data_IF_091006031691
#
_entry.id   IF_091006031691
#
_cell.length_a   1.000
_cell.length_b   1.000
_cell.length_c   1.000
_cell.angle_alpha   90.00
_cell.angle_beta   90.00
_cell.angle_gamma   90.00
#
_symmetry.space_group_name_H-M   'P 1'
#
loop_
_entity.id
_entity.type
_entity.pdbx_description
1 polymer ?
#
# COMPACT_ATOMS: atom_id res chain seq x y z
N UNK A 1 6.27 37.32 9.90
CA UNK A 1 6.28 35.83 10.31
C UNK A 1 5.78 35.05 9.22
N UNK A 2 6.66 34.28 9.01
CA UNK A 2 6.15 33.36 7.94
C UNK A 2 5.11 32.30 9.15
N UNK A 3 4.13 32.04 8.54
CA UNK A 3 3.10 30.72 9.46
C UNK A 3 4.33 29.67 9.17
N UNK A 4 4.12 28.70 10.83
CA UNK A 4 4.82 27.51 10.66
C UNK A 4 3.54 26.53 9.98
N UNK A 5 3.47 26.43 8.56
CA UNK A 5 2.23 25.30 8.22
C UNK A 5 2.86 24.40 7.12
N UNK A 6 2.12 23.46 7.41
CA UNK A 6 2.86 22.05 6.94
C UNK A 6 1.46 21.53 6.05
N UNK A 7 1.83 21.36 5.24
CA UNK A 7 0.95 21.23 3.77
C UNK A 7 0.53 19.82 3.31
N UNK A 8 -0.37 18.75 3.58
CA UNK A 8 -0.78 17.47 3.12
C UNK A 8 -0.98 17.91 1.97
N UNK A 9 -0.33 16.98 1.11
CA UNK A 9 -1.11 17.33 -0.71
C UNK A 9 -1.58 15.75 -0.93
N UNK A 10 -2.88 15.52 -1.24
CA UNK A 10 -3.27 14.28 -1.82
C UNK A 10 -3.91 14.26 -3.14
N UNK A 11 -3.32 13.77 -4.12
CA UNK A 11 -3.88 14.08 -5.61
C UNK A 11 -4.98 12.70 -5.81
N UNK A 12 -5.40 12.35 -4.94
CA UNK A 12 -6.37 10.61 -4.73
C UNK A 12 -7.23 10.63 -3.59
N UNK A 13 -8.72 10.81 -3.70
CA UNK A 13 -9.84 10.52 -2.87
C UNK A 13 -9.96 11.46 -2.03
N UNK A 14 -10.77 12.05 -1.25
CA UNK A 14 -11.39 12.69 -0.12
C UNK A 14 -10.53 12.96 0.89
N UNK A 15 -9.80 12.63 1.20
CA UNK A 15 -8.86 11.89 2.50
C UNK A 15 -7.77 11.65 2.26
N UNK A 16 -6.75 11.62 3.35
CA UNK A 16 -5.93 11.60 3.18
C UNK A 16 -5.51 9.88 2.91
N UNK A 17 -4.28 9.47 2.91
CA UNK A 17 -4.02 7.87 2.86
C UNK A 17 -3.61 7.36 4.17
N UNK A 18 -3.55 6.52 3.94
CA UNK A 18 -3.03 5.64 5.50
C UNK A 18 -0.96 6.36 5.98
N UNK A 19 -0.67 6.34 4.86
CA UNK A 19 0.44 7.30 5.18
C UNK A 19 0.28 8.60 5.65
N UNK A 20 0.11 8.94 5.03
CA UNK A 20 -0.15 10.84 5.34
C UNK A 20 -0.69 10.64 6.53
N UNK A 21 -2.09 10.20 6.88
CA UNK A 21 -2.92 10.22 8.00
C UNK A 21 -2.28 9.90 9.71
N UNK A 22 -1.19 8.57 8.92
CA UNK A 22 -0.49 8.70 10.13
C UNK A 22 0.82 9.62 10.58
N UNK A 23 1.22 9.98 9.42
CA UNK A 23 2.46 11.21 10.30
C UNK A 23 1.61 12.49 10.24
N UNK A 24 0.37 12.88 9.73
CA UNK A 24 -0.48 13.98 10.39
C UNK A 24 -1.08 13.96 11.37
N UNK A 25 -1.21 12.56 12.38
CA UNK A 25 -2.00 12.39 13.10
C UNK A 25 -0.49 12.55 14.34
N UNK A 26 0.80 12.09 14.01
CA UNK A 26 1.99 11.98 14.46
C UNK A 26 2.80 13.30 14.84
N UNK A 27 2.36 14.01 13.81
CA UNK A 27 2.98 15.59 13.83
C UNK A 27 1.88 16.79 14.49
N UNK A 28 1.11 16.32 14.34
CA UNK A 28 -0.10 17.22 14.99
C UNK A 28 0.25 16.99 16.42
N UNK A 29 0.44 16.22 17.12
CA UNK A 29 1.20 15.27 18.69
C UNK A 29 2.10 16.19 19.40
N UNK A 30 3.07 15.94 18.05
CA UNK A 30 4.45 16.48 18.15
C UNK A 30 4.75 18.02 18.04
N UNK A 31 3.66 18.25 17.12
CA UNK A 31 4.23 20.06 16.80
C UNK A 31 2.92 20.93 16.88
N UNK A 32 1.96 20.94 18.42
CA UNK A 32 1.07 21.48 18.62
C UNK A 32 0.78 23.32 18.11
N UNK A 33 1.73 23.93 18.22
CA UNK A 33 2.14 25.40 17.46
C UNK A 33 2.01 24.97 16.00
N UNK A 34 2.10 24.14 15.35
CA UNK A 34 1.68 24.46 13.73
C UNK A 34 0.44 24.60 13.54
N UNK A 35 0.46 25.25 12.11
CA UNK A 35 -1.07 25.04 11.41
C UNK A 35 -0.75 24.00 10.30
N UNK A 36 -1.96 23.20 9.83
CA UNK A 36 -2.06 22.01 9.17
C UNK A 36 -3.14 22.55 8.04
N UNK A 37 -2.39 22.69 6.52
CA UNK A 37 -3.15 22.36 5.75
C UNK A 37 -3.23 21.41 4.76
N UNK A 38 -4.51 21.20 3.94
CA UNK A 38 -4.40 20.18 3.44
C UNK A 38 -5.50 20.34 2.35
N UNK A 39 -4.59 19.63 0.55
CA UNK A 39 -4.86 19.78 -0.64
C UNK A 39 -5.63 18.40 -0.93
N UNK A 40 -6.85 18.37 -1.37
CA UNK A 40 -7.52 16.44 -1.05
C UNK A 40 -8.43 17.14 -2.63
N UNK A 41 -7.62 15.86 -3.34
CA UNK A 41 -8.69 16.12 -4.67
C UNK A 41 -9.60 15.48 -4.62
N UNK A 42 -11.00 15.82 -4.50
CA UNK A 42 -11.97 15.93 -5.31
C UNK A 42 -11.66 15.03 -6.44
N UNK A 43 -12.38 13.78 -6.66
CA UNK A 43 -12.76 12.45 -7.86
C UNK A 43 -12.64 13.47 -9.30
N UNK A 44 -11.05 13.11 -9.97
CA UNK A 44 -11.02 13.23 -11.30
C UNK A 44 -12.69 13.60 -12.00
N UNK A 45 -13.22 14.10 -12.87
CA UNK A 45 -14.47 14.31 -12.70
C UNK A 45 -14.03 13.86 -14.46
N UNK A 46 -15.40 13.66 -15.35
CA UNK A 46 -15.09 13.21 -16.66
C UNK A 46 -14.86 14.45 -17.79
N UNK A 47 -15.63 15.88 -17.33
CA UNK A 47 -14.98 17.27 -17.72
C UNK A 47 -14.13 17.63 -17.93
N UNK A 48 -13.16 17.80 -18.99
CA UNK A 48 -11.83 17.58 -19.24
C UNK A 48 -11.46 19.74 -18.34
N UNK A 49 -12.17 20.52 -18.84
CA UNK A 49 -12.00 21.83 -18.04
C UNK A 49 -11.99 22.09 -16.37
N UNK A 50 -13.35 21.06 -15.94
CA UNK A 50 -12.64 20.83 -14.18
C UNK A 50 -11.82 20.16 -14.45
N UNK A 51 -10.94 19.46 -14.77
CA UNK A 51 -9.97 18.73 -14.30
C UNK A 51 -8.64 19.67 -14.44
N UNK A 52 -8.76 20.61 -15.66
CA UNK A 52 -7.89 21.54 -15.70
C UNK A 52 -7.64 22.71 -14.68
N UNK A 53 -8.84 23.18 -13.96
CA UNK A 53 -9.01 24.16 -13.31
C UNK A 53 -8.23 23.83 -11.73
N UNK A 54 -8.81 22.42 -11.35
CA UNK A 54 -8.51 21.34 -10.73
C UNK A 54 -7.14 21.32 -10.56
N UNK A 55 -6.27 21.14 -11.44
CA UNK A 55 -5.27 20.89 -11.79
C UNK A 55 -4.05 22.55 -11.33
N UNK A 56 -4.66 23.42 -12.15
CA UNK A 56 -4.36 24.75 -11.69
C UNK A 56 -4.15 25.33 -10.33
N UNK A 57 -5.72 25.12 -9.51
CA UNK A 57 -5.86 25.17 -8.26
C UNK A 57 -4.74 24.10 -7.28
N UNK A 58 -4.73 23.42 -7.83
CA UNK A 58 -3.45 22.21 -6.73
C UNK A 58 -1.75 23.06 -7.24
N UNK A 59 -1.56 23.20 -8.31
CA UNK A 59 0.06 23.91 -8.93
C UNK A 59 0.03 25.80 -7.73
N UNK A 60 -0.95 25.97 -7.42
CA UNK A 60 -1.48 27.34 -6.92
C UNK A 60 -1.12 26.92 -5.54
N UNK A 61 -1.55 26.09 -4.84
CA UNK A 61 -1.70 25.85 -3.88
C UNK A 61 -0.07 25.31 -3.38
N UNK A 62 0.27 24.53 -3.85
CA UNK A 62 1.71 23.79 -3.93
C UNK A 62 2.94 24.89 -4.30
N UNK A 63 2.44 26.01 -5.09
CA UNK A 63 3.63 27.15 -5.13
C UNK A 63 3.95 28.22 -3.96
N UNK A 64 2.49 27.83 -3.12
CA UNK A 64 2.35 28.97 -2.02
C UNK A 64 2.63 28.74 -0.64
N UNK A 65 2.68 26.85 -0.72
CA UNK A 65 3.29 25.98 0.55
C UNK A 65 4.49 25.97 0.95
N UNK A 66 5.02 26.62 1.73
CA UNK A 66 6.71 26.49 2.53
C UNK A 66 6.79 24.93 2.89
N UNK A 67 6.19 24.56 3.06
CA UNK A 67 6.79 22.82 3.61
C UNK A 67 5.46 21.67 3.29
N UNK A 68 6.06 20.94 2.27
CA UNK A 68 4.69 20.07 1.68
C UNK A 68 5.14 18.73 2.04
N UNK A 69 3.93 17.24 2.52
CA UNK A 69 4.03 16.35 2.46
C UNK A 69 3.66 15.81 1.30
N UNK A 70 3.21 14.30 0.58
CA UNK A 70 3.03 14.18 -0.55
C UNK A 70 3.69 12.75 -0.69
N UNK A 71 2.53 12.16 -1.64
CA UNK A 71 3.29 10.58 -1.74
C UNK A 71 3.29 10.54 -3.55
N UNK A 72 2.33 11.68 -3.99
CA UNK A 72 2.43 11.83 -5.49
C UNK A 72 3.24 12.06 -6.09
N UNK A 73 4.19 11.00 -6.52
CA UNK A 73 5.55 11.99 -7.36
C UNK A 73 5.25 13.16 -8.22
N UNK A 74 4.14 12.89 -8.80
CA UNK A 74 3.51 13.81 -9.76
C UNK A 74 3.54 15.69 -9.62
N UNK A 75 3.11 15.53 -7.89
CA UNK A 75 3.63 16.88 -7.29
C UNK A 75 4.95 17.34 -7.45
N UNK A 76 5.93 16.98 -7.15
CA UNK A 76 6.98 17.44 -7.19
C UNK A 76 7.65 17.74 -8.46
N UNK A 77 7.54 17.15 -9.51
CA UNK A 77 7.31 17.04 -10.97
C UNK A 77 6.91 17.93 -11.35
N UNK A 78 5.69 18.84 -10.85
CA UNK A 78 4.98 20.46 -11.39
C UNK A 78 5.00 21.34 -10.83
N UNK A 79 5.65 21.50 -9.76
CA UNK A 79 5.93 22.33 -8.85
C UNK A 79 7.58 22.75 -9.58
N UNK A 80 7.78 24.15 -8.73
CA UNK A 80 8.77 25.25 -9.49
C UNK A 80 9.70 24.64 -8.18
N UNK A 81 11.28 25.08 -8.82
CA UNK A 81 12.27 24.18 -7.36
C UNK A 81 11.91 24.83 -5.91
N UNK A 82 12.28 23.94 -5.11
CA UNK A 82 12.07 24.50 -3.85
C UNK A 82 13.39 25.78 -4.07
N UNK A 83 12.86 26.67 -2.45
CA UNK A 83 13.80 27.86 -2.17
C UNK A 83 14.21 26.86 -1.31
N UNK A 84 15.67 27.92 -0.69
CA UNK A 84 16.63 27.45 0.38
C UNK A 84 15.66 27.20 1.86
N UNK A 85 14.53 28.03 1.86
CA UNK A 85 13.97 27.99 3.20
C UNK A 85 11.92 27.18 2.98
N UNK A 86 11.88 26.10 2.19
CA UNK A 86 11.09 25.49 1.99
C UNK A 86 11.69 23.71 1.86
N UNK A 87 10.59 23.51 2.25
CA UNK A 87 11.07 21.80 3.08
C UNK A 87 9.76 20.90 2.24
N UNK A 88 9.99 20.31 1.04
CA UNK A 88 9.43 19.19 0.71
C UNK A 88 9.79 17.94 1.11
N UNK A 89 9.29 17.07 1.37
CA UNK A 89 9.17 15.72 1.36
C UNK A 89 8.27 14.96 0.87
N UNK A 90 8.77 13.70 0.13
CA UNK A 90 7.66 13.16 -0.81
C UNK A 90 8.03 11.50 -0.08
N UNK A 91 7.03 11.08 -0.16
CA UNK A 91 6.96 9.53 0.31
C UNK A 91 6.57 8.63 -0.54
N UNK A 92 7.59 8.27 -1.03
CA UNK A 92 7.79 7.31 -2.37
C UNK A 92 7.52 5.91 -2.40
N UNK A 93 6.32 6.03 -2.87
CA UNK A 93 5.50 4.69 -3.18
C UNK A 93 5.61 4.27 -4.64
N UNK A 94 5.77 2.90 -5.19
CA UNK A 94 5.96 2.42 -6.55
C UNK A 94 4.78 2.21 -7.01
N UNK A 95 3.83 1.78 -5.77
CA UNK A 95 2.85 0.77 -5.81
C UNK A 95 1.20 1.85 -6.25
N UNK A 96 1.75 3.27 -6.84
CA UNK A 96 0.50 4.36 -7.38
C UNK A 96 0.69 3.97 -9.03
N UNK A 97 -0.30 4.62 -9.30
CA UNK A 97 -0.46 4.64 -10.45
C UNK A 97 0.92 5.08 -11.50
N UNK A 98 2.14 5.34 -11.61
CA UNK A 98 3.48 5.12 -11.43
C UNK A 98 3.69 3.70 -11.90
N UNK A 99 3.62 3.09 -11.01
CA UNK A 99 4.04 1.65 -11.32
C UNK A 99 3.51 0.84 -12.37
N UNK A 100 2.93 0.94 -13.19
CA UNK A 100 2.76 0.64 -14.56
C UNK A 100 3.53 1.38 -15.65
N UNK A 101 4.33 2.62 -15.42
CA UNK A 101 4.72 3.13 -16.49
C UNK A 101 6.42 2.89 -15.78
N UNK A 102 6.86 2.60 -14.67
CA UNK A 102 7.77 2.05 -14.04
C UNK A 102 8.34 0.68 -14.92
N UNK A 103 7.15 -0.27 -14.85
CA UNK A 103 7.09 -1.63 -15.00
C UNK A 103 7.81 -2.10 -16.79
N UNK A 104 6.25 -0.60 -17.53
CA UNK A 104 6.80 -0.29 -18.65
C UNK A 104 7.93 -0.01 -19.05
N UNK A 105 8.99 0.39 -18.36
CA UNK A 105 10.06 1.00 -18.66
C UNK A 105 11.36 -0.05 -18.49
N UNK A 106 11.32 -1.14 -17.53
CA UNK A 106 11.56 -2.25 -17.12
C UNK A 106 11.73 -3.37 -17.96
N UNK A 107 10.43 -3.53 -18.72
CA UNK A 107 10.49 -4.24 -19.78
C UNK A 107 10.77 -3.86 -20.36
N UNK A 108 11.35 -2.53 -21.19
CA UNK A 108 11.73 -2.11 -22.28
C UNK A 108 12.74 -0.95 -22.05
N UNK A 109 14.25 -1.37 -21.73
CA UNK A 109 14.93 -0.25 -21.33
C UNK A 109 15.44 0.32 -22.48
N UNK A 110 14.96 0.35 -23.71
CA UNK A 110 15.52 1.02 -25.20
C UNK A 110 14.53 2.42 -25.02
N UNK A 111 13.55 2.50 -24.11
CA UNK A 111 12.60 3.66 -24.22
C UNK A 111 13.18 4.53 -23.54
N UNK A 112 13.13 5.44 -24.00
CA UNK A 112 14.51 6.87 -23.41
C UNK A 112 13.57 7.36 -22.02
N UNK A 113 14.32 7.42 -21.25
CA UNK A 113 14.27 8.50 -20.52
C UNK A 113 13.32 9.33 -20.51
N UNK A 114 12.37 9.84 -19.77
CA UNK A 114 11.82 11.02 -19.81
C UNK A 114 12.47 11.66 -18.91
N UNK A 115 13.53 12.62 -19.25
CA UNK A 115 13.87 13.70 -18.61
C UNK A 115 13.42 14.32 -17.31
N UNK A 116 12.82 13.88 -16.35
CA UNK A 116 12.05 14.43 -15.44
C UNK A 116 12.32 14.92 -14.17
N UNK A 117 12.38 15.87 -13.69
CA UNK A 117 12.97 16.25 -12.46
C UNK A 117 12.22 16.36 -11.72
N UNK A 118 12.32 15.68 -9.72
CA UNK A 118 11.52 15.55 -8.82
C UNK A 118 12.04 17.05 -8.02
N UNK A 119 11.29 18.08 -7.92
CA UNK A 119 11.59 18.73 -6.83
C UNK A 119 11.04 19.01 -5.77
N UNK A 120 11.61 18.22 -5.10
CA UNK A 120 11.33 17.85 -3.31
C UNK A 120 13.22 17.98 -2.49
N UNK A 121 12.87 18.66 -0.97
CA UNK A 121 14.46 18.67 -0.64
C UNK A 121 14.60 17.35 0.34
N UNK A 122 13.75 16.37 0.73
CA UNK A 122 13.71 15.17 0.69
C UNK A 122 12.84 13.73 0.31
N UNK A 123 13.47 12.84 0.56
CA UNK A 123 12.70 11.46 -0.07
C UNK A 123 12.56 10.73 0.69
N UNK A 124 11.73 9.55 1.17
CA UNK A 124 11.71 8.76 1.74
C UNK A 124 11.16 7.21 1.05
N UNK A 125 11.94 6.72 0.11
CA UNK A 125 11.64 5.84 -0.78
C UNK A 125 10.76 4.33 -0.45
N UNK A 126 11.05 4.28 1.26
CA UNK A 126 10.04 3.23 1.93
C UNK A 126 10.82 1.66 1.79
N UNK A 127 11.68 1.25 0.83
CA UNK A 127 12.22 -0.24 0.51
C UNK A 127 13.22 0.30 -0.47
N UNK A 128 14.04 -0.50 -0.71
CA UNK A 128 15.37 -0.68 -1.69
C UNK A 128 15.02 -0.55 -3.22
N UNK A 129 13.57 -1.73 -3.22
CA UNK A 129 13.05 -1.71 -4.79
C UNK A 129 12.71 -0.41 -5.04
N UNK A 130 12.39 0.37 -4.52
CA UNK A 130 11.09 1.50 -4.53
C UNK A 130 13.01 2.93 -4.93
N UNK A 131 13.82 3.37 -3.69
CA UNK A 131 15.08 3.60 -4.04
C UNK A 131 15.85 3.58 -5.53
N UNK A 132 15.88 2.14 -5.59
CA UNK A 132 16.64 1.39 -7.21
C UNK A 132 15.55 2.30 -8.42
N UNK A 133 14.44 2.10 -8.13
CA UNK A 133 13.29 2.57 -9.28
C UNK A 133 13.29 3.64 -8.99
N UNK A 134 12.96 4.47 -8.89
CA UNK A 134 13.21 6.06 -8.43
C UNK A 134 14.23 6.85 -8.99
N UNK A 135 15.82 6.14 -8.48
CA UNK A 135 16.87 6.86 -9.25
C UNK A 135 17.04 6.42 -10.86
N UNK A 136 16.40 4.99 -11.13
CA UNK A 136 16.48 4.66 -12.33
C UNK A 136 15.39 5.72 -12.93
N UNK A 137 14.59 5.69 -12.83
CA UNK A 137 13.85 6.74 -13.97
C UNK A 137 13.18 8.39 -13.40
N UNK A 138 13.81 8.83 -12.13
CA UNK A 138 13.77 10.31 -12.60
C UNK A 138 15.29 10.90 -12.48
N UNK A 139 15.53 12.26 -12.81
CA UNK A 139 16.50 12.59 -12.58
C UNK A 139 16.30 13.59 -11.10
N UNK A 140 17.03 13.58 -10.35
CA UNK A 140 17.02 14.93 -9.06
C UNK A 140 17.52 16.00 -9.24
N UNK A 141 17.41 16.93 -8.89
CA UNK A 141 18.14 18.32 -8.66
C UNK A 141 19.11 18.03 -7.34
N UNK A 142 19.84 19.29 -7.41
CA UNK A 142 21.10 18.61 -7.13
C UNK A 142 21.57 18.81 -5.25
N UNK A 143 20.77 19.16 -4.54
CA UNK A 143 20.52 19.22 -3.14
C UNK A 143 19.08 17.83 -2.33
N UNK A 144 18.64 16.94 -2.82
CA UNK A 144 17.94 16.09 -2.82
C UNK A 144 18.94 15.59 -1.37
N UNK A 145 17.97 14.91 0.14
CA UNK A 145 18.21 14.16 0.79
C UNK A 145 17.47 13.05 0.35
N UNK A 146 18.28 11.77 0.40
CA UNK A 146 17.68 10.07 0.41
C UNK A 146 17.49 10.06 0.95
N UNK A 147 16.58 9.38 1.79
CA UNK A 147 16.45 9.00 3.58
C UNK A 147 16.20 7.39 2.99
N UNK A 148 17.73 6.92 2.71
CA UNK A 148 17.73 5.22 2.65
C UNK A 148 17.75 4.47 4.32
N UNK A 149 16.99 3.79 4.21
CA UNK A 149 16.18 2.66 5.41
C UNK A 149 16.11 2.83 6.20
N UNK A 150 14.74 3.83 5.51
CA UNK A 150 13.55 4.22 6.34
C UNK A 150 12.82 3.99 5.68
N UNK A 151 11.23 3.14 6.02
CA UNK A 151 10.26 2.49 6.00
C UNK A 151 9.33 3.53 5.34
N UNK A 152 8.28 3.47 4.78
CA UNK A 152 6.98 4.19 4.69
C UNK A 152 6.22 3.87 6.03
N UNK A 153 5.66 4.87 6.70
CA UNK A 153 4.68 5.07 8.22
C UNK A 153 3.94 3.95 8.10
N UNK A 154 3.19 3.69 7.09
CA UNK A 154 2.19 2.35 7.26
C UNK A 154 3.24 1.02 7.61
N UNK A 155 3.90 0.94 6.84
CA UNK A 155 4.88 -0.28 6.73
C UNK A 155 5.59 -0.08 8.20
N UNK A 156 6.09 0.61 8.93
CA UNK A 156 6.59 0.67 10.17
C UNK A 156 5.66 0.45 11.13
N UNK A 157 4.41 0.97 10.99
CA UNK A 157 3.38 0.65 11.84
C UNK A 157 2.83 -0.65 11.91
N UNK A 158 2.66 -1.41 10.79
CA UNK A 158 2.62 -2.51 11.31
C UNK A 158 3.59 -3.65 11.95
N UNK A 159 4.42 -2.82 12.17
CA UNK A 159 5.23 -3.51 13.45
C UNK A 159 4.83 -3.02 14.93
N UNK A 160 4.03 -2.32 15.20
CA UNK A 160 3.59 -2.25 16.24
C UNK A 160 2.58 -2.86 17.59
N UNK A 161 3.28 -3.88 17.98
CA UNK A 161 2.79 -5.00 18.96
C UNK A 161 1.82 -4.47 19.43
N UNK A 162 1.34 -2.93 19.59
CA UNK A 162 0.73 -2.71 20.48
C UNK A 162 -0.42 -3.01 19.80
N UNK A 163 -0.66 -1.93 18.64
CA UNK A 163 -1.81 -2.06 17.37
C UNK A 163 -2.33 -3.22 17.55
N UNK A 164 -1.19 -4.31 17.10
CA UNK A 164 -1.26 -5.36 16.43
C UNK A 164 -3.02 -6.29 17.48
N UNK A 165 -2.17 -5.96 18.80
CA UNK A 165 -2.89 -6.28 20.30
C UNK A 165 -3.67 -5.80 20.69
N UNK A 166 -4.52 -4.70 19.77
CA UNK A 166 -5.58 -3.68 19.70
C UNK A 166 -6.56 -4.42 18.82
N UNK A 167 -5.83 -4.47 17.37
CA UNK A 167 -6.71 -4.86 16.62
C UNK A 167 -6.87 -6.37 16.59
N UNK A 168 -6.00 -7.07 17.10
CA UNK A 168 -6.67 -8.80 17.95
C UNK A 168 -7.61 -8.63 18.78
N UNK A 169 -7.98 -7.88 19.77
CA UNK A 169 -8.89 -7.31 20.59
C UNK A 169 -9.84 -7.29 20.06
N UNK A 170 -10.55 -6.35 18.93
CA UNK A 170 -11.62 -6.24 18.04
C UNK A 170 -11.66 -7.53 17.48
N UNK A 171 -10.85 -8.19 16.51
CA UNK A 171 -11.17 -9.27 15.90
C UNK A 171 -12.08 -10.50 16.94
N UNK A 172 -11.43 -10.72 17.93
CA UNK A 172 -12.00 -11.75 18.72
C UNK A 172 -13.33 -11.42 19.09
N UNK A 173 -13.37 -10.08 19.43
CA UNK A 173 -14.86 -9.18 20.04
C UNK A 173 -15.77 -9.76 19.13
N UNK A 174 -15.48 -9.58 17.64
CA UNK A 174 -16.50 -10.12 16.74
C UNK A 174 -16.70 -11.51 16.30
N UNK A 175 -15.61 -12.09 16.52
CA UNK A 175 -15.42 -13.35 15.82
C UNK A 175 -14.62 -14.15 16.96
N UNK A 176 -15.10 -14.70 18.27
CA UNK A 176 -14.48 -15.03 19.37
C UNK A 176 -13.77 -16.63 19.12
N UNK A 177 -14.29 -17.19 17.99
CA UNK A 177 -13.68 -17.93 17.18
C UNK A 177 -12.34 -18.16 16.74
N UNK A 178 -11.58 -16.55 16.61
CA UNK A 178 -10.51 -16.29 16.10
C UNK A 178 -9.27 -16.69 17.37
N UNK A 179 -9.66 -16.82 18.66
CA UNK A 179 -8.82 -16.99 20.12
C UNK A 179 -8.17 -17.71 19.55
N UNK A 180 -6.70 -16.92 19.53
CA UNK A 180 -5.74 -17.97 19.72
C UNK A 180 -5.08 -18.83 18.80
N UNK A 181 -6.47 -18.18 17.06
CA UNK A 181 -5.46 -18.90 16.41
C UNK A 181 -4.86 -18.07 15.21
N UNK A 182 -4.44 -18.01 14.28
CA UNK A 182 -3.20 -17.88 13.19
C UNK A 182 -4.36 -17.52 12.16
N UNK A 183 -3.93 -16.36 12.05
CA UNK A 183 -4.82 -15.35 10.61
C UNK A 183 -4.51 -15.40 9.23
N UNK A 184 -4.85 -15.86 8.65
CA UNK A 184 -4.62 -15.57 7.19
C UNK A 184 -5.81 -14.73 6.16
N UNK A 185 -5.05 -14.03 6.31
CA UNK A 185 -6.10 -12.55 5.47
C UNK A 185 -5.97 -12.80 4.20
N UNK A 186 -7.43 -12.93 3.48
CA UNK A 186 -7.60 -12.48 1.93
C UNK A 186 -8.03 -11.23 1.70
N UNK A 187 -7.42 -10.47 1.28
CA UNK A 187 -7.47 -9.14 1.09
C UNK A 187 -7.59 -8.93 -0.43
N UNK A 188 -8.57 -8.62 -0.77
CA UNK A 188 -8.52 -8.49 -2.62
C UNK A 188 -9.16 -6.93 -2.80
N UNK A 189 -8.62 -6.02 -3.67
CA UNK A 189 -8.68 -4.91 -3.99
C UNK A 189 -9.57 -4.78 -5.37
N UNK A 190 -10.64 -4.28 -5.52
CA UNK A 190 -11.30 -3.50 -6.53
C UNK A 190 -12.51 -5.00 -6.79
N UNK A 191 -13.87 -3.79 -6.57
CA UNK A 191 -14.86 -4.76 -7.16
C UNK A 191 -14.37 -4.38 -8.66
N UNK A 192 -14.86 -5.63 -9.65
CA UNK A 192 -14.61 -5.80 -11.16
C UNK A 192 -14.53 -3.95 -11.62
N UNK A 193 -13.50 -4.09 -12.32
CA UNK A 193 -13.64 -2.63 -13.74
C UNK A 193 -15.20 -3.05 -14.53
N UNK A 194 -15.99 -2.63 -14.16
CA UNK A 194 -16.85 -3.16 -15.30
C UNK A 194 -15.90 -2.94 -16.58
N UNK A 195 -16.16 -4.41 -17.30
CA UNK A 195 -14.98 -4.68 -18.57
C UNK A 195 -15.84 -3.81 -19.56
N UNK A 196 -14.34 -3.39 -20.53
CA UNK A 196 -14.85 -2.84 -21.40
C UNK A 196 -15.56 -3.94 -22.33
N UNK A 197 -16.27 -3.15 -23.51
CA UNK A 197 -17.22 -3.53 -24.39
C UNK A 197 -16.25 -4.94 -25.01
N UNK A 198 -16.77 -5.90 -24.84
CA UNK A 198 -15.93 -7.44 -25.07
C UNK A 198 -14.68 -8.27 -24.70
N UNK A 199 -14.79 -7.46 -23.59
CA UNK A 199 -13.92 -8.60 -21.89
C UNK A 199 -14.80 -9.18 -21.10
N UNK A 200 -14.37 -10.07 -21.35
CA UNK A 200 -15.09 -11.33 -20.27
C UNK A 200 -14.54 -10.89 -18.52
N UNK A 201 -15.62 -10.47 -18.07
CA UNK A 201 -15.92 -10.50 -16.50
C UNK A 201 -14.93 -11.53 -15.62
N UNK A 202 -13.62 -11.24 -15.36
CA UNK A 202 -13.17 -12.11 -14.82
C UNK A 202 -14.06 -12.30 -13.64
N UNK A 203 -14.21 -13.71 -12.85
CA UNK A 203 -14.92 -14.00 -11.74
C UNK A 203 -13.87 -14.38 -10.56
N UNK A 204 -13.28 -14.42 -10.02
CA UNK A 204 -12.16 -14.16 -9.30
C UNK A 204 -12.68 -15.57 -8.42
N UNK A 205 -13.95 -15.80 -7.99
CA UNK A 205 -13.91 -17.03 -7.78
C UNK A 205 -14.74 -18.25 -8.43
N UNK A 206 -14.95 -18.36 -9.96
CA UNK A 206 -14.94 -18.92 -10.82
C UNK A 206 -14.42 -20.04 -10.35
N UNK A 207 -15.15 -21.58 -10.68
CA UNK A 207 -15.05 -22.61 -9.90
C UNK A 207 -14.65 -22.83 -8.98
N UNK A 208 -13.70 -22.11 -7.80
CA UNK A 208 -13.12 -21.93 -6.80
C UNK A 208 -14.19 -22.74 -5.64
N UNK A 209 -13.63 -23.64 -4.83
CA UNK A 209 -14.06 -25.14 -4.48
C UNK A 209 -13.65 -24.28 -2.29
N UNK A 210 -14.43 -23.77 -2.19
CA UNK A 210 -14.22 -22.91 -0.42
C UNK A 210 -13.54 -24.10 -0.01
N UNK A 211 -15.10 -24.80 0.38
CA UNK A 211 -15.10 -26.33 1.38
C UNK A 211 -13.45 -26.83 1.31
N UNK A 212 -13.31 -27.79 -0.18
CA UNK A 212 -12.43 -28.26 -0.42
C UNK A 212 -10.79 -27.60 0.51
N UNK A 213 -10.86 -25.96 0.20
CA UNK A 213 -9.81 -25.49 0.73
C UNK A 213 -9.77 -25.15 2.03
N UNK A 214 -10.94 -25.44 2.89
CA UNK A 214 -10.88 -25.01 3.97
C UNK A 214 -11.22 -26.11 4.80
N UNK A 215 -11.39 -27.21 4.17
CA UNK A 215 -11.13 -28.93 4.89
C UNK A 215 -9.95 -29.18 4.61
N UNK A 216 -8.92 -28.70 3.93
CA UNK A 216 -7.48 -28.63 3.98
C UNK A 216 -6.66 -27.86 5.03
N UNK A 217 -7.06 -26.56 5.51
CA UNK A 217 -6.43 -26.26 6.26
C UNK A 217 -6.77 -26.59 7.98
N UNK A 218 -5.88 -26.86 8.86
CA UNK A 218 -5.98 -26.98 9.91
C UNK A 218 -6.71 -26.16 10.74
N UNK A 219 -7.37 -26.76 12.21
CA UNK A 219 -7.88 -26.32 12.92
C UNK A 219 -7.53 -25.03 13.50
N UNK A 220 -6.09 -24.77 13.58
CA UNK A 220 -5.45 -23.62 14.42
C UNK A 220 -5.57 -22.55 13.51
N UNK A 221 -6.00 -22.36 11.85
CA UNK A 221 -6.41 -21.11 10.87
C UNK A 221 -7.73 -20.59 11.49
N UNK A 222 -7.70 -18.99 10.85
CA UNK A 222 -9.08 -18.50 11.00
C UNK A 222 -8.68 -17.65 9.91
N UNK A 223 -9.96 -17.98 8.83
CA UNK A 223 -9.55 -17.03 7.68
C UNK A 223 -10.52 -15.95 7.70
N UNK A 224 -9.73 -14.47 7.11
CA UNK A 224 -10.28 -13.09 6.85
C UNK A 224 -10.44 -12.37 5.83
N UNK A 225 -11.62 -11.99 5.33
CA UNK A 225 -12.08 -11.40 4.21
C UNK A 225 -12.15 -10.33 4.06
N UNK A 226 -12.29 -9.35 3.01
CA UNK A 226 -12.76 -8.04 2.87
C UNK A 226 -13.54 -8.36 1.35
N UNK A 227 -13.90 -9.60 0.91
CA UNK A 227 -14.74 -9.63 -0.23
C UNK A 227 -15.62 -10.35 0.18
N UNK A 228 -16.81 -9.70 -0.87
CA UNK A 228 -18.11 -10.41 -0.10
C UNK A 228 -18.89 -11.66 -1.21
N UNK A 229 -17.88 -11.92 -2.23
CA UNK A 229 -18.53 -13.22 -3.36
C UNK A 229 -18.12 -14.07 -2.37
N UNK A 230 -16.86 -14.46 -1.52
CA UNK A 230 -16.04 -15.50 -0.66
C UNK A 230 -17.38 -15.41 0.65
N UNK A 231 -17.81 -14.39 0.70
CA UNK A 231 -19.12 -14.28 1.97
C UNK A 231 -20.52 -15.10 1.35
N UNK A 232 -20.82 -15.02 0.80
CA UNK A 232 -22.15 -15.38 0.36
C UNK A 232 -21.35 -16.64 -0.46
N UNK A 233 -20.64 -17.29 -0.87
CA UNK A 233 -19.99 -19.06 -1.24
C UNK A 233 -20.02 -19.13 0.35
N UNK A 234 -19.14 -18.84 1.55
CA UNK A 234 -19.28 -19.34 2.81
C UNK A 234 -20.83 -20.01 3.05
N UNK A 235 -21.57 -18.54 3.06
CA UNK A 235 -23.20 -19.19 3.52
C UNK A 235 -23.78 -20.46 2.78
N UNK A 236 -23.58 -21.33 1.66
CA UNK A 236 -23.79 -22.13 1.47
C UNK A 236 -23.15 -23.78 1.63
N UNK A 237 -22.15 -23.07 2.97
CA UNK A 237 -21.61 -24.44 3.31
C UNK A 237 -21.62 -24.79 4.71
N UNK A 238 -22.17 -26.07 5.57
CA UNK A 238 -22.03 -26.37 6.64
C UNK A 238 -21.31 -24.98 7.74
N UNK A 239 -22.45 -25.12 8.73
CA UNK A 239 -21.88 -24.76 10.09
C UNK A 239 -20.97 -24.54 10.68
N UNK A 240 -20.11 -25.63 10.49
CA UNK A 240 -18.91 -26.04 10.92
C UNK A 240 -17.29 -24.94 10.31
N UNK A 241 -17.71 -24.35 9.15
CA UNK A 241 -17.11 -23.74 8.66
C UNK A 241 -16.64 -22.67 8.83
N UNK A 242 -18.53 -21.97 9.23
CA UNK A 242 -18.76 -20.51 9.93
C UNK A 242 -17.55 -20.05 11.34
N UNK A 243 -16.87 -21.16 11.45
CA UNK A 243 -16.15 -21.32 12.59
C UNK A 243 -14.39 -20.83 12.69
N UNK A 244 -14.26 -20.98 11.43
CA UNK A 244 -13.17 -20.64 10.31
C UNK A 244 -12.98 -19.51 9.85
N UNK A 245 -14.13 -18.73 9.12
CA UNK A 245 -14.18 -17.83 8.47
C UNK A 245 -15.19 -16.55 9.17
N UNK A 246 -14.26 -15.44 8.63
CA UNK A 246 -14.75 -14.15 9.11
C UNK A 246 -14.86 -12.83 8.05
N UNK A 247 -15.90 -12.25 7.88
CA UNK A 247 -15.68 -11.32 7.13
C UNK A 247 -15.63 -9.53 7.98
N UNK A 248 -15.22 -9.03 7.63
CA UNK A 248 -14.45 -7.81 8.60
C UNK A 248 -14.52 -6.33 7.52
N UNK A 249 -15.30 -6.29 6.53
CA UNK A 249 -15.64 -4.95 5.89
C UNK A 249 -16.59 -4.52 6.50
N UNK A 250 -16.19 -3.36 7.07
CA UNK A 250 -16.80 -2.20 7.80
C UNK A 250 -17.08 -2.61 9.13
N UNK A 251 -16.41 -3.26 10.00
CA UNK A 251 -16.09 -3.68 11.40
C UNK A 251 -14.74 -3.84 11.44
N UNK A 252 -13.36 -4.06 10.60
CA UNK A 252 -12.13 -3.47 11.12
C UNK A 252 -11.32 -2.76 9.62
N UNK A 253 -10.52 -1.62 9.65
CA UNK A 253 -10.45 -0.80 7.99
C UNK A 253 -9.47 -2.03 7.46
N UNK A 254 -9.31 -2.32 6.35
CA UNK A 254 -8.86 -3.36 5.28
C UNK A 254 -6.83 -3.00 5.78
N UNK A 255 -6.68 -1.99 5.88
CA UNK A 255 -4.71 -1.79 5.90
C UNK A 255 -5.01 -2.46 7.63
N UNK A 256 -5.87 -2.47 8.67
CA UNK A 256 -6.15 -3.08 10.08
C UNK A 256 -6.02 -4.38 9.99
N UNK A 257 -6.00 -5.11 8.97
CA UNK A 257 -6.35 -6.72 8.45
C UNK A 257 -5.20 -7.07 8.65
N UNK A 258 -3.91 -6.45 8.07
CA UNK A 258 -2.84 -6.55 8.01
C UNK A 258 -2.05 -6.95 8.64
N UNK A 259 -2.63 -6.00 10.09
CA UNK A 259 -1.46 -6.19 11.64
C UNK A 259 -2.34 -7.54 11.57
N UNK A 260 -2.84 -8.08 11.69
CA UNK A 260 -3.64 -9.50 12.54
C UNK A 260 -2.92 -10.71 11.57
N UNK A 261 -2.60 -10.40 10.34
CA UNK A 261 -2.27 -11.25 9.17
C UNK A 261 -1.08 -12.07 9.76
N UNK A 262 -1.38 -13.56 9.70
CA UNK A 262 -0.13 -14.24 9.70
C UNK A 262 0.30 -15.13 8.52
N UNK A 263 -0.67 -14.63 7.76
CA UNK A 263 -0.28 -15.09 6.07
C UNK A 263 -1.48 -13.86 5.56
N UNK A 264 -0.37 -13.03 4.12
CA UNK A 264 -1.28 -12.47 3.23
C UNK A 264 -1.37 -13.30 1.69
N UNK A 265 -2.65 -13.19 1.62
CA UNK A 265 -3.20 -13.47 0.05
C UNK A 265 -3.64 -12.27 -0.16
N UNK A 266 -2.96 -11.50 -1.67
CA UNK A 266 -3.63 -10.19 -2.24
C UNK A 266 -3.66 -10.40 -3.74
N UNK A 267 -4.08 -9.43 -3.93
CA UNK A 267 -3.96 -8.85 -5.88
C UNK A 267 -3.49 -7.31 -5.36
N UNK A 268 -3.04 -6.68 -4.63
CA UNK A 268 -2.99 -5.77 -4.64
C UNK A 268 -1.01 -5.70 -4.14
N UNK A 269 -0.40 -4.79 -4.90
CA UNK A 269 0.58 -5.06 -4.94
C UNK A 269 1.24 -3.88 -3.80
N UNK A 270 0.59 -2.96 -3.33
CA UNK A 270 0.39 -1.99 -2.11
C UNK A 270 0.70 -2.74 -0.45
N UNK A 271 -0.97 -3.60 -0.47
CA UNK A 271 -0.33 -4.33 0.29
C UNK A 271 0.59 -5.31 0.44
N UNK A 272 0.57 -5.93 -0.81
CA UNK A 272 2.24 -6.96 -0.74
C UNK A 272 3.37 -6.31 -0.29
N UNK A 273 3.76 -4.90 -0.86
CA UNK A 273 4.91 -4.53 -0.45
C UNK A 273 4.94 -3.94 1.10
N UNK A 274 3.74 -3.60 1.77
CA UNK A 274 3.67 -2.94 2.88
C UNK A 274 3.95 -4.12 3.66
N UNK A 275 3.24 -4.92 3.13
CA UNK A 275 3.15 -6.30 4.05
C UNK A 275 4.91 -7.23 4.22
N UNK A 276 5.65 -6.73 2.99
CA UNK A 276 6.86 -7.34 3.51
C UNK A 276 7.82 -6.88 4.29
N UNK A 277 7.61 -5.89 5.00
CA UNK A 277 8.37 -5.89 6.35
C UNK A 277 8.13 -6.50 7.72
N UNK A 278 6.67 -7.35 7.61
CA UNK A 278 6.23 -8.08 8.87
C UNK A 278 7.25 -9.55 8.86
N UNK A 279 7.77 -9.87 7.40
CA UNK A 279 8.87 -11.16 7.02
C UNK A 279 7.74 -12.19 7.75
N UNK A 280 6.31 -12.09 6.65
CA UNK A 280 5.39 -13.63 7.05
C UNK A 280 5.26 -13.70 5.59
N UNK A 281 4.82 -15.21 5.66
CA UNK A 281 4.29 -15.33 3.35
C UNK A 281 3.17 -14.40 3.48
N UNK A 282 3.56 -14.40 2.01
CA UNK A 282 2.75 -13.32 1.42
C UNK A 282 2.54 -14.28 0.05
N UNK A 283 1.03 -14.27 -0.57
CA UNK A 283 0.77 -14.67 -1.92
C UNK A 283 -0.04 -13.58 -2.61
N UNK A 284 0.52 -13.58 -3.97
CA UNK A 284 -0.26 -12.50 -4.51
C UNK A 284 -0.93 -13.61 -5.84
N UNK A 285 -2.50 -12.78 -5.94
CA UNK A 285 -3.22 -13.39 -6.97
C UNK A 285 -3.00 -12.95 -7.58
N UNK A 286 -3.39 -13.37 -8.84
CA UNK A 286 -3.42 -12.21 -10.23
C UNK A 286 -4.70 -11.74 -10.27
N UNK A 287 -4.68 -10.64 -10.42
CA UNK A 287 -6.24 -9.25 -11.00
C UNK A 287 -5.33 -8.43 -11.67
N UNK A 288 -6.29 -7.54 -12.33
CA UNK A 288 -6.03 -6.86 -13.44
C UNK A 288 -6.20 -5.35 -12.34
N UNK A 289 -4.92 -4.38 -13.18
CA UNK A 289 -3.95 -4.88 -14.32
C UNK A 289 -2.84 -5.97 -14.32
N UNK A 290 -2.87 -6.68 -15.41
CA UNK A 290 -1.62 -7.57 -14.82
C UNK A 290 -0.27 -7.59 -14.77
N UNK A 291 -0.05 -5.60 -14.70
CA UNK A 291 1.53 -5.30 -14.70
C UNK A 291 2.58 -6.07 -13.43
N UNK A 292 1.58 -5.88 -12.39
CA UNK A 292 2.80 -6.40 -10.89
C UNK A 292 2.13 -8.11 -10.92
N UNK A 293 1.28 -8.44 -11.11
CA UNK A 293 1.30 -9.98 -11.80
C UNK A 293 2.11 -10.50 -12.53
N UNK A 294 2.71 -10.00 -14.26
CA UNK A 294 3.58 -10.37 -14.48
C UNK A 294 5.13 -10.70 -14.37
N UNK A 295 5.54 -9.34 -13.18
CA UNK A 295 6.48 -9.02 -12.20
C UNK A 295 6.46 -10.17 -11.09
N UNK A 296 5.65 -10.54 -10.29
CA UNK A 296 5.52 -11.48 -9.47
C UNK A 296 5.89 -12.88 -9.91
N UNK A 297 5.20 -13.14 -11.37
CA UNK A 297 5.56 -14.43 -12.31
C UNK A 297 6.64 -14.52 -12.46
N UNK A 298 7.35 -13.62 -12.59
CA UNK A 298 8.12 -13.83 -13.83
C UNK A 298 9.87 -13.78 -12.40
N UNK A 299 9.74 -13.12 -11.54
CA UNK A 299 10.73 -12.91 -10.41
C UNK A 299 10.06 -13.83 -8.66
N UNK A 300 9.29 -14.14 -8.76
CA UNK A 300 8.98 -14.40 -7.30
C UNK A 300 7.89 -15.49 -7.85
N UNK A 301 7.33 -16.66 -8.51
CA UNK A 301 6.71 -17.53 -9.59
C UNK A 301 6.14 -18.39 -7.90
N UNK A 302 6.94 -18.65 -7.04
CA UNK A 302 5.96 -19.19 -5.79
C UNK A 302 5.07 -18.75 -4.89
N UNK A 303 5.47 -17.09 -5.45
CA UNK A 303 4.53 -16.50 -4.13
C UNK A 303 3.08 -15.77 -5.62
N UNK A 304 3.45 -16.19 -6.58
CA UNK A 304 2.38 -16.21 -7.32
C UNK A 304 0.96 -17.16 -7.51
N UNK A 305 -0.26 -16.44 -7.48
CA UNK A 305 -1.61 -17.61 -8.01
C UNK A 305 -2.49 -16.92 -8.67
N UNK A 306 -2.40 -17.69 -10.10
CA UNK A 306 -3.22 -17.20 -11.22
C UNK A 306 -4.46 -17.09 -10.70
N UNK A 307 -5.37 -18.03 -10.09
CA UNK A 307 -5.69 -17.80 -9.50
C UNK A 307 -6.64 -18.47 -8.42
N UNK A 308 -7.76 -18.44 -7.88
CA UNK A 308 -7.93 -18.79 -6.29
C UNK A 308 -7.92 -20.57 -5.98
N UNK A 309 -7.96 -21.18 -7.47
CA UNK A 309 -8.46 -22.43 -7.92
C UNK A 309 -7.10 -23.12 -7.02
N UNK A 310 -5.75 -22.56 -7.26
CA UNK A 310 -4.02 -22.57 -6.75
C UNK A 310 -4.21 -22.31 -5.41
N UNK A 311 -5.61 -21.67 -4.58
CA UNK A 311 -4.90 -21.84 -3.23
C UNK A 311 -4.77 -22.71 -2.27
N UNK A 312 -5.25 -24.01 -2.93
CA UNK A 312 -4.91 -25.08 -2.20
C UNK A 312 -3.59 -25.81 -2.45
N UNK A 313 -2.84 -25.32 -3.41
CA UNK A 313 -1.32 -25.79 -3.44
C UNK A 313 -1.06 -24.91 -2.19
N UNK A 314 -0.71 -23.69 -1.62
CA UNK A 314 -0.35 -23.74 -0.55
C UNK A 314 -0.10 -23.76 0.83
N UNK A 315 1.35 -23.43 1.08
CA UNK A 315 1.48 -24.60 2.23
C UNK A 315 1.13 -23.60 3.52
N UNK A 316 -0.05 -23.71 3.99
CA UNK A 316 -0.43 -23.80 5.41
C UNK A 316 0.51 -24.34 6.29
N UNK A 317 1.06 -25.38 6.85
CA UNK A 317 1.15 -25.87 7.66
C UNK A 317 2.66 -24.89 8.15
N UNK A 318 3.42 -24.41 7.63
CA UNK A 318 4.42 -23.43 8.54
C UNK A 318 4.18 -22.20 8.10
N UNK A 319 4.86 -21.19 8.61
CA UNK A 319 4.85 -19.71 8.89
C UNK A 319 6.41 -19.25 7.80
N UNK A 320 7.08 -20.48 7.66
CA UNK A 320 8.95 -20.07 7.63
C UNK A 320 8.56 -19.83 6.05
N UNK A 321 9.35 -18.70 5.14
CA UNK A 321 9.44 -18.08 3.92
C UNK A 321 10.14 -18.70 3.24
N UNK A 322 9.37 -19.15 2.29
CA UNK A 322 10.76 -19.54 1.20
C UNK A 322 11.76 -18.66 0.54
N UNK A 323 12.89 -19.19 0.31
CA UNK A 323 13.84 -18.43 -0.37
C UNK A 323 13.29 -17.12 -0.94
N UNK A 324 12.75 -17.63 -2.10
CA UNK A 324 11.63 -16.36 -2.88
C UNK A 324 11.10 -14.95 -1.85
N UNK A 325 10.32 -15.85 -1.13
CA UNK A 325 9.64 -14.94 -0.30
C UNK A 325 10.99 -13.89 0.70
N UNK A 326 11.48 -14.53 1.10
CA UNK A 326 12.60 -14.26 1.65
C UNK A 326 13.37 -12.41 0.90
N UNK A 327 14.05 -12.94 -0.18
CA UNK A 327 13.68 -11.99 -1.40
C UNK A 327 12.66 -11.05 -1.43
N UNK A 328 12.17 -11.09 -1.53
CA UNK A 328 10.75 -10.50 -1.92
C UNK A 328 10.64 -9.98 -0.16
N UNK A 329 10.63 -9.82 0.60
CA UNK A 329 10.87 -9.14 1.82
C UNK A 329 11.98 -8.22 1.81
N UNK A 330 13.62 -8.61 1.14
CA UNK A 330 14.48 -7.57 1.28
C UNK A 330 13.91 -6.50 0.45
N UNK A 331 13.29 -7.04 -0.51
CA UNK A 331 13.45 -5.74 -1.85
C UNK A 331 12.59 -5.15 -1.65
N UNK A 332 11.38 -5.14 -0.70
CA UNK A 332 10.50 -4.53 -0.55
C UNK A 332 10.05 -3.84 0.87
N UNK A 333 11.68 -4.54 1.46
CA UNK A 333 11.57 -3.60 3.02
C UNK A 333 12.90 -3.20 3.34
N UNK A 334 13.15 -2.48 3.81
CA UNK A 334 14.25 -2.29 4.99
C UNK A 334 14.77 -2.79 6.17
N UNK A 335 15.86 -3.31 6.55
CA UNK A 335 16.15 -4.05 7.73
C UNK A 335 18.05 -3.69 8.03
N UNK A 336 18.42 -2.92 8.99
CA UNK A 336 17.41 -2.62 9.98
C UNK A 336 16.62 -1.17 9.70
N UNK A 337 15.55 -1.09 10.26
CA UNK A 337 14.36 0.14 10.35
C UNK A 337 14.81 1.51 10.74
N UNK A 338 14.92 2.65 10.59
CA UNK A 338 14.85 3.78 11.30
C UNK A 338 13.02 4.27 11.85
N UNK A 339 12.72 5.10 12.30
CA UNK A 339 11.53 5.39 12.84
C UNK A 339 10.69 6.23 11.97
N UNK A 340 10.41 6.14 10.69
CA UNK A 340 10.17 7.56 10.04
C UNK A 340 9.40 8.25 10.26
N UNK A 341 8.67 8.50 11.48
CA UNK A 341 8.36 9.49 12.37
C UNK A 341 8.99 10.28 12.81
N UNK A 342 9.84 9.77 13.95
CA UNK A 342 10.65 10.95 14.33
C UNK A 342 11.82 11.71 12.95
N UNK A 343 12.24 10.77 12.21
CA UNK A 343 12.93 11.16 10.98
C UNK A 343 11.89 12.20 10.47
N UNK A 344 10.51 12.31 9.88
CA UNK A 344 9.49 13.65 9.60
C UNK A 344 9.83 14.72 10.49
N UNK A 345 9.81 14.38 11.54
CA UNK A 345 9.61 15.38 12.63
C UNK A 345 11.15 16.02 12.71
N UNK A 346 11.92 15.45 12.62
CA UNK A 346 13.35 16.14 12.64
C UNK A 346 13.48 17.33 11.09
N UNK A 347 12.90 16.61 10.28
CA UNK A 347 13.05 17.67 9.12
C UNK A 347 11.80 19.02 8.95
N UNK A 348 10.93 18.75 9.85
CA UNK A 348 9.64 19.91 10.17
C UNK A 348 10.23 20.50 11.03
N UNK A 349 11.35 19.82 11.91
CA UNK A 349 11.63 21.16 13.50
C UNK A 349 12.55 22.11 12.86
N UNK A 350 11.60 23.32 13.29
CA UNK A 350 12.47 24.26 12.63
C UNK A 350 12.99 25.01 14.30
#
# INVERSE_FOLDING_TARGET
MSKNIISFVSTRGRSLNSDLQIVKDDLMTALPDMEFQYYLNKTATKIPLINTKMEDARRTFCSEAQNIICMDSSIPIKIPSASENETRLLLASPFDYQFNIFMKYLENPKQKKKQTFIRCTHVIPGSPFTAKLFNSFYEWEDNITFLDNIPLPISWDLMQEEKRAAVRKQLEFYYPQAKGKKIVSILLLGQKPEPEEGEDSVNLLEGFDLKNWMDSLDDDWFLITNNWDMVEISYQLPYKYASKFGYIKNKIPVNEMMYLSDMLITNSSKHAGNFAITKKPIYYLEYLPKVFGNYMKKFYPSMYLKDMNELPTVDFSTLELSTEQEKFCQEFSYAPMENPLETIREIFNF
#
